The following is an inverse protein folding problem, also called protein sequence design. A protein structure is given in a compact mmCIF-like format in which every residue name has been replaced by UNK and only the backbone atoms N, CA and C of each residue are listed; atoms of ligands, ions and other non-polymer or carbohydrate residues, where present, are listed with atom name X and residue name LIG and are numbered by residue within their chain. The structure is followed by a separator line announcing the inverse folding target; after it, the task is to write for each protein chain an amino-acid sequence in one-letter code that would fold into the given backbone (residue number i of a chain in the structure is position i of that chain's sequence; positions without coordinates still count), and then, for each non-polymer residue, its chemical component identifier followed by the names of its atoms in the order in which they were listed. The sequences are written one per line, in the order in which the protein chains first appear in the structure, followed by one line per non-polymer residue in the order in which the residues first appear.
data_IF_558334039602
#
_entry.id   IF_558334039602
#
_cell.length_a   1.000
_cell.length_b   1.000
_cell.length_c   1.000
_cell.angle_alpha   90.00
_cell.angle_beta   90.00
_cell.angle_gamma   90.00
#
_symmetry.space_group_name_H-M   'P 1'
#
loop_
_entity.id
_entity.type
_entity.pdbx_description
1 polymer ?
#
# COMPACT_ATOMS: atom_id res chain seq x y z
N UNK A 1 -8.76 -3.98 7.08
CA UNK A 1 -7.51 -3.74 6.37
C UNK A 1 -7.68 -4.01 4.77
N UNK A 2 -7.99 -3.06 3.93
CA UNK A 2 -8.18 -3.04 2.52
C UNK A 2 -7.29 -4.59 2.39
N UNK A 3 -5.96 -3.84 2.10
CA UNK A 3 -4.64 -5.29 1.64
C UNK A 3 -5.21 -6.45 1.85
N UNK A 4 -5.94 -6.96 2.74
CA UNK A 4 -5.44 -8.35 3.46
C UNK A 4 -6.77 -9.38 2.57
N UNK A 5 -7.35 -8.44 0.98
CA UNK A 5 -8.50 -8.75 0.07
C UNK A 5 -7.07 -9.25 -1.00
N UNK A 6 -5.69 -8.59 -1.05
CA UNK A 6 -4.85 -9.50 -1.71
C UNK A 6 -4.50 -10.83 -1.27
N UNK A 7 -4.73 -11.20 -0.22
CA UNK A 7 -4.21 -12.72 0.38
C UNK A 7 -5.46 -13.30 -0.24
N UNK A 8 -5.00 -15.23 -0.45
CA UNK A 8 -5.96 -15.95 -0.53
C UNK A 8 -6.06 -16.63 1.07
N UNK A 9 -7.14 -17.60 1.45
CA UNK A 9 -7.84 -18.23 2.83
C UNK A 9 -6.09 -18.25 3.32
N UNK A 10 -5.69 -18.95 2.61
CA UNK A 10 -4.26 -20.02 3.14
C UNK A 10 -3.03 -18.68 4.11
N UNK A 11 -3.03 -17.96 3.22
CA UNK A 11 -2.10 -16.71 3.36
C UNK A 11 -2.67 -15.65 4.50
N UNK A 12 -3.89 -15.85 4.42
CA UNK A 12 -4.52 -14.72 4.77
C UNK A 12 -4.89 -15.34 6.77
N UNK A 13 -4.45 -16.81 6.62
CA UNK A 13 -4.49 -17.45 7.85
C UNK A 13 -2.97 -17.44 8.59
N UNK A 14 -2.47 -17.60 7.91
CA UNK A 14 -0.88 -17.56 8.63
C UNK A 14 -0.88 -16.19 9.04
N UNK A 15 -0.96 -14.53 7.74
CA UNK A 15 -1.15 -13.52 8.53
C UNK A 15 -1.98 -13.30 9.67
N UNK A 16 -3.26 -13.47 9.79
CA UNK A 16 -4.04 -13.98 11.00
C UNK A 16 -3.31 -14.37 12.44
N UNK A 17 -2.68 -15.76 12.14
CA UNK A 17 -2.05 -16.36 13.34
C UNK A 17 -0.81 -15.23 13.46
N UNK A 18 -0.12 -14.82 12.82
CA UNK A 18 1.33 -13.99 13.12
C UNK A 18 0.16 -12.85 14.10
N UNK A 19 -1.09 -11.94 13.37
CA UNK A 19 -0.92 -11.15 14.04
C UNK A 19 -1.93 -11.55 15.78
N UNK A 20 -2.57 -12.79 15.86
CA UNK A 20 -2.41 -13.02 17.14
C UNK A 20 -1.41 -13.81 18.24
N UNK A 21 -0.74 -14.00 17.31
CA UNK A 21 1.05 -14.02 17.95
C UNK A 21 1.58 -13.14 18.49
N UNK A 22 1.37 -11.62 17.92
CA UNK A 22 2.06 -10.49 18.69
C UNK A 22 1.59 -10.18 20.40
N UNK A 23 0.26 -11.08 20.19
CA UNK A 23 -0.55 -10.91 21.92
C UNK A 23 -0.30 -12.02 22.78
N UNK A 24 -0.03 -13.25 21.51
CA UNK A 24 0.06 -14.83 22.63
C UNK A 24 0.93 -14.88 21.82
N UNK A 25 2.15 -15.62 22.40
CA UNK A 25 3.34 -16.90 21.65
C UNK A 25 2.76 -17.91 21.71
N UNK A 26 1.70 -18.41 21.80
CA UNK A 26 1.03 -19.63 22.08
C UNK A 26 -0.74 -19.57 21.43
N UNK A 27 -1.63 -19.97 20.76
CA UNK A 27 -2.74 -19.55 19.91
C UNK A 27 -3.58 -21.29 20.32
N UNK A 28 -4.55 -21.64 20.54
CA UNK A 28 -4.68 -22.91 20.62
C UNK A 28 -5.63 -23.44 19.55
N UNK A 29 -6.01 -24.64 19.30
CA UNK A 29 -6.80 -24.55 17.42
C UNK A 29 -8.02 -24.20 17.92
N UNK A 30 -8.87 -24.19 19.52
CA UNK A 30 -10.18 -23.92 19.13
C UNK A 30 -10.46 -22.19 18.68
N UNK A 31 -9.31 -21.05 19.82
CA UNK A 31 -9.43 -19.98 18.82
C UNK A 31 -9.17 -19.29 17.44
N UNK A 32 -8.07 -20.35 16.48
CA UNK A 32 -7.96 -20.46 15.70
C UNK A 32 -8.88 -20.87 14.39
N UNK A 33 -9.57 -21.82 15.22
CA UNK A 33 -10.79 -22.42 14.31
C UNK A 33 -11.70 -21.36 14.48
N UNK A 34 -12.08 -20.79 15.65
CA UNK A 34 -12.92 -19.53 15.56
C UNK A 34 -12.84 -18.45 14.73
N UNK A 35 -11.89 -18.09 14.97
CA UNK A 35 -11.09 -16.66 14.50
C UNK A 35 -10.62 -17.05 12.74
N UNK A 36 -10.12 -18.54 12.40
CA UNK A 36 -9.96 -18.52 10.87
C UNK A 36 -10.84 -19.44 10.24
N UNK A 37 -11.76 -20.06 10.88
CA UNK A 37 -12.48 -21.27 9.97
C UNK A 37 -11.74 -22.25 9.54
N UNK A 38 -10.57 -22.68 9.94
CA UNK A 38 -9.95 -23.54 9.48
C UNK A 38 -9.99 -24.61 10.65
N UNK A 39 -10.07 -26.39 10.26
CA UNK A 39 -9.51 -27.10 11.40
C UNK A 39 -8.09 -27.40 11.46
N UNK A 40 -8.05 -27.82 12.96
CA UNK A 40 -6.53 -27.93 13.28
C UNK A 40 -5.94 -28.78 12.22
N UNK A 41 -6.14 -29.51 11.85
CA UNK A 41 -5.22 -30.24 10.40
C UNK A 41 -4.68 -29.70 9.57
N UNK A 42 -5.71 -28.90 9.03
CA UNK A 42 -5.72 -27.73 8.33
C UNK A 42 -4.33 -26.93 8.27
N UNK A 43 -4.71 -25.99 9.97
CA UNK A 43 -3.86 -25.28 10.22
C UNK A 43 -2.62 -26.06 10.50
N UNK A 44 -2.65 -26.94 10.91
CA UNK A 44 -0.82 -27.87 10.79
C UNK A 44 -0.45 -27.78 9.57
N UNK A 45 -0.91 -28.01 8.83
CA UNK A 45 -0.28 -28.18 7.49
C UNK A 45 -0.19 -27.10 6.47
N UNK A 46 -0.67 -25.83 6.92
CA UNK A 46 -0.34 -24.26 6.58
C UNK A 46 1.34 -24.11 7.12
N UNK A 47 1.32 -24.70 8.59
CA UNK A 47 2.32 -24.45 9.50
C UNK A 47 3.71 -25.08 8.39
N UNK A 48 3.52 -26.19 8.21
CA UNK A 48 4.07 -27.28 7.63
C UNK A 48 5.05 -26.46 6.34
N UNK A 49 3.56 -26.27 5.74
CA UNK A 49 3.51 -25.70 4.47
C UNK A 49 4.45 -24.32 4.16
N UNK A 50 4.50 -23.55 5.69
CA UNK A 50 5.38 -22.32 5.77
C UNK A 50 6.77 -22.53 6.03
N UNK A 51 6.86 -23.31 7.03
CA UNK A 51 8.42 -23.65 7.12
C UNK A 51 9.08 -24.24 5.78
N UNK A 52 8.49 -25.11 5.27
CA UNK A 52 9.29 -25.28 3.47
C UNK A 52 9.72 -23.70 2.99
N UNK A 53 8.83 -23.00 3.08
CA UNK A 53 8.88 -21.12 2.43
C UNK A 53 9.56 -20.45 3.39
N UNK A 54 9.47 -20.64 4.66
CA UNK A 54 10.82 -20.04 5.47
C UNK A 54 11.97 -20.12 4.95
N UNK A 55 12.16 -21.65 5.37
CA UNK A 55 13.81 -22.12 4.50
C UNK A 55 14.36 -21.73 3.92
N UNK A 56 13.67 -21.18 2.78
CA UNK A 56 14.34 -20.74 1.96
C UNK A 56 14.57 -18.71 1.66
N UNK A 57 13.25 -18.83 2.21
CA UNK A 57 12.95 -16.92 2.36
C UNK A 57 13.48 -15.85 3.40
N UNK A 58 14.04 -16.62 5.02
CA UNK A 58 14.47 -16.05 6.07
C UNK A 58 13.66 -14.91 6.46
N UNK A 59 12.27 -14.72 6.82
CA UNK A 59 11.60 -13.46 7.28
C UNK A 59 11.82 -13.30 9.10
N UNK A 60 12.65 -14.47 9.22
CA UNK A 60 12.46 -14.55 10.97
C UNK A 60 11.04 -15.10 11.52
N UNK A 61 10.12 -15.66 11.01
CA UNK A 61 9.33 -15.96 11.76
C UNK A 61 8.71 -17.15 11.50
N UNK A 62 8.49 -18.40 12.49
CA UNK A 62 7.74 -19.57 12.73
C UNK A 62 6.83 -19.96 13.05
N UNK A 63 6.12 -20.58 12.40
CA UNK A 63 4.81 -21.33 13.11
C UNK A 63 4.99 -22.64 13.39
N UNK A 64 5.27 -23.08 14.57
CA UNK A 64 5.35 -24.51 14.93
C UNK A 64 4.41 -25.10 15.56
N UNK A 65 3.42 -26.11 15.07
CA UNK A 65 2.48 -26.73 15.62
C UNK A 65 2.66 -27.59 16.38
N UNK A 66 1.64 -28.11 17.57
CA UNK A 66 1.88 -28.71 18.50
C UNK A 66 0.18 -29.55 18.83
N UNK A 67 0.46 -30.10 19.59
CA UNK A 67 -0.75 -31.43 19.51
C UNK A 67 -2.31 -30.41 20.16
N UNK A 68 -2.15 -29.22 20.93
CA UNK A 68 -3.14 -28.03 21.22
C UNK A 68 -3.18 -27.02 20.70
N UNK A 69 -2.34 -26.58 19.80
CA UNK A 69 -2.12 -24.85 19.08
C UNK A 69 -1.01 -24.86 18.49
N UNK A 70 -0.44 -23.75 18.26
CA UNK A 70 0.66 -23.35 17.08
C UNK A 70 1.28 -22.40 18.22
N UNK A 71 2.86 -22.41 18.02
CA UNK A 71 3.41 -21.68 18.87
C UNK A 71 4.15 -20.63 17.70
N UNK A 72 4.27 -19.18 17.96
CA UNK A 72 5.06 -18.36 16.99
C UNK A 72 6.18 -18.12 17.78
N UNK A 73 7.06 -18.14 16.94
CA UNK A 73 8.81 -17.86 17.11
C UNK A 73 8.57 -16.50 16.51
N UNK A 74 9.38 -15.55 16.71
CA UNK A 74 10.22 -14.75 16.03
C UNK A 74 11.62 -14.83 16.24
N UNK A 75 12.62 -14.45 15.49
CA UNK A 75 13.86 -14.10 15.85
C UNK A 75 14.19 -12.30 15.76
N UNK A 76 15.42 -12.42 16.12
CA UNK A 76 15.61 -11.45 16.05
C UNK A 76 15.87 -10.44 14.37
N UNK A 77 15.90 -10.96 13.82
CA UNK A 77 15.97 -10.24 12.67
C UNK A 77 14.59 -10.36 11.59
N UNK A 78 13.31 -10.72 12.68
CA UNK A 78 11.94 -10.89 12.28
C UNK A 78 11.94 -9.41 11.52
N UNK A 79 10.93 -9.43 10.32
CA UNK A 79 10.60 -8.32 9.65
C UNK A 79 9.47 -8.41 9.54
N UNK A 80 8.08 -7.59 9.51
CA UNK A 80 7.24 -7.88 8.96
C UNK A 80 6.61 -7.73 7.75
N UNK A 81 7.07 -6.63 7.07
CA UNK A 81 6.92 -6.54 5.72
C UNK A 81 7.80 -8.03 4.44
N UNK A 82 8.99 -8.40 5.09
CA UNK A 82 9.35 -9.43 4.57
C UNK A 82 8.08 -10.58 4.92
N UNK A 83 7.71 -11.33 5.96
CA UNK A 83 6.79 -11.72 5.94
C UNK A 83 5.66 -11.47 5.24
N UNK A 84 4.91 -10.42 4.83
CA UNK A 84 3.72 -9.76 4.39
C UNK A 84 4.58 -9.70 2.51
N UNK A 85 5.82 -9.29 2.14
CA UNK A 85 5.77 -9.77 0.74
C UNK A 85 5.63 -11.09 0.29
N UNK A 86 5.91 -12.44 1.43
CA UNK A 86 6.25 -13.64 0.95
C UNK A 86 5.01 -13.93 1.02
N UNK A 87 3.65 -13.94 1.55
CA UNK A 87 2.61 -14.27 1.55
C UNK A 87 2.00 -13.41 0.27
N UNK A 88 2.16 -12.17 -0.08
CA UNK A 88 1.74 -11.94 -1.29
C UNK A 88 2.48 -12.82 -2.29
N UNK A 89 3.26 -12.93 -2.33
CA UNK A 89 3.84 -13.38 -3.45
C UNK A 89 3.77 -14.60 -3.90
N UNK A 90 2.98 -15.57 -3.05
CA UNK A 90 2.32 -16.67 -3.14
C UNK A 90 0.90 -17.18 -3.40
N UNK A 91 0.60 -15.52 -3.08
CA UNK A 91 -1.17 -14.88 -3.46
C UNK A 91 -1.45 -15.18 -4.97
N UNK A 92 -1.86 -16.28 -5.27
CA UNK A 92 -2.66 -16.01 -6.94
C UNK A 92 -3.22 -14.88 -6.89
N UNK A 93 -4.34 -14.48 -6.48
CA UNK A 93 -4.90 -13.01 -6.29
C UNK A 93 -4.32 -11.93 -6.82
N UNK A 94 -3.03 -11.91 -5.72
CA UNK A 94 -2.27 -10.36 -5.98
C UNK A 94 -1.58 -10.93 -7.17
N UNK A 95 -0.82 -12.33 -8.00
CA UNK A 95 -0.40 -12.17 -8.74
C UNK A 95 -1.13 -11.88 -10.38
N UNK A 96 -2.29 -12.19 -10.16
CA UNK A 96 -3.36 -12.26 -11.37
C UNK A 96 -3.36 -10.19 -10.85
N UNK A 97 -3.79 -9.63 -10.33
CA UNK A 97 -3.83 -8.03 -10.18
C UNK A 97 -2.63 -7.66 -10.65
N UNK A 98 -1.35 -8.01 -10.30
CA UNK A 98 -0.08 -7.56 -10.76
C UNK A 98 0.32 -7.62 -11.73
N UNK A 99 -0.31 -8.32 -12.56
CA UNK A 99 0.28 -8.74 -14.04
C UNK A 99 -1.08 -7.78 -14.64
N UNK A 100 -2.24 -7.79 -14.34
CA UNK A 100 -3.21 -6.95 -15.17
C UNK A 100 -2.65 -5.15 -14.69
N UNK A 101 -2.35 -4.92 -13.70
CA UNK A 101 -1.58 -3.92 -13.59
C UNK A 101 -0.44 -3.28 -14.89
N UNK A 102 0.42 -4.45 -14.33
CA UNK A 102 1.44 -4.37 -15.21
C UNK A 102 1.42 -4.00 -16.70
N UNK A 103 0.62 -4.88 -16.98
CA UNK A 103 -0.30 -5.19 -18.60
C UNK A 103 -1.33 -5.04 -18.72
N UNK A 104 -1.69 -3.57 -18.95
CA UNK A 104 -3.42 -3.41 -19.06
C UNK A 104 -4.03 -4.44 -20.56
N UNK A 105 -2.95 -5.00 -21.24
CA UNK A 105 -3.63 -5.53 -22.06
C UNK A 105 -3.69 -7.22 -21.96
N UNK A 106 -3.04 -7.58 -20.61
CA UNK A 106 -3.30 -9.21 -20.96
C UNK A 106 -4.81 -9.39 -20.89
N UNK A 107 -4.97 -10.75 -21.34
CA UNK A 107 -6.80 -11.05 -21.15
C UNK A 107 -7.08 -12.07 -20.24
N UNK A 108 -8.45 -11.93 -19.87
CA UNK A 108 -8.03 -13.20 -18.73
C UNK A 108 -8.07 -14.58 -19.16
N UNK A 109 -8.30 -14.68 -20.64
CA UNK A 109 -7.67 -16.20 -21.16
C UNK A 109 -5.97 -16.04 -21.60
N UNK A 110 -4.99 -15.30 -21.44
CA UNK A 110 -3.65 -15.20 -21.24
C UNK A 110 -3.74 -15.57 -19.99
N UNK A 111 -4.16 -15.09 -18.75
CA UNK A 111 -3.51 -15.38 -17.39
C UNK A 111 -4.34 -16.84 -17.28
N UNK A 112 -5.34 -16.93 -17.96
CA UNK A 112 -6.41 -18.94 -17.33
C UNK A 112 -5.17 -19.30 -18.04
N UNK A 113 -4.45 -19.23 -18.91
CA UNK A 113 -3.55 -20.30 -19.17
C UNK A 113 -2.23 -20.24 -18.56
N UNK A 114 -1.88 -19.04 -18.23
CA UNK A 114 -0.04 -18.94 -17.78
C UNK A 114 -0.84 -19.26 -16.19
N UNK A 115 -1.50 -19.49 -15.76
CA UNK A 115 -1.67 -19.56 -14.41
C UNK A 115 -2.07 -21.23 -14.09
N UNK A 116 -2.97 -21.74 -15.09
CA UNK A 116 -3.32 -23.23 -14.96
C UNK A 116 -4.64 -23.27 -14.35
N UNK A 117 -5.77 -22.11 -14.41
CA UNK A 117 -6.70 -21.77 -13.47
C UNK A 117 -8.13 -21.10 -14.89
N UNK A 118 -8.84 -21.83 -14.15
CA UNK A 118 -10.62 -21.31 -14.88
C UNK A 118 -10.48 -20.05 -15.41
N UNK A 119 -11.13 -19.35 -16.07
CA UNK A 119 -11.62 -17.85 -16.56
C UNK A 119 -12.69 -17.76 -14.98
N UNK A 120 -13.33 -18.78 -15.24
CA UNK A 120 -14.17 -18.20 -13.77
C UNK A 120 -13.64 -18.02 -12.75
N UNK A 121 -12.34 -18.36 -12.37
CA UNK A 121 -11.65 -18.34 -11.03
C UNK A 121 -11.31 -16.90 -11.31
N UNK A 122 -10.09 -16.82 -12.38
CA UNK A 122 -9.74 -15.38 -12.14
C UNK A 122 -10.90 -14.36 -12.05
N UNK A 123 -11.81 -14.37 -12.80
CA UNK A 123 -12.97 -13.56 -12.47
C UNK A 123 -13.24 -13.53 -11.30
N UNK A 124 -13.81 -14.39 -10.66
CA UNK A 124 -14.18 -14.22 -8.95
C UNK A 124 -12.67 -13.91 -8.04
N UNK A 125 -11.71 -13.53 -8.87
CA UNK A 125 -10.74 -13.59 -7.63
C UNK A 125 -10.43 -11.72 -7.91
N UNK A 126 -10.79 -11.53 -8.95
CA UNK A 126 -10.66 -10.03 -9.21
C UNK A 126 -11.49 -9.23 -8.78
N UNK A 127 -13.25 -9.78 -9.07
CA UNK A 127 -13.95 -9.20 -8.63
C UNK A 127 -14.07 -9.20 -6.80
N UNK A 128 -13.05 -10.72 -6.18
CA UNK A 128 -13.22 -10.40 -5.00
C UNK A 128 -12.27 -9.07 -4.06
N UNK A 129 -11.62 -8.52 -5.02
CA UNK A 129 -10.81 -6.74 -4.90
C UNK A 129 -11.70 -5.55 -4.49
N UNK A 130 -13.04 -6.19 -4.83
CA UNK A 130 -13.76 -4.77 -4.70
C UNK A 130 -13.68 -3.98 -3.39
N UNK A 131 -13.37 -4.46 -2.12
CA UNK A 131 -12.60 -3.06 -1.07
C UNK A 131 -11.88 -2.31 -2.34
N UNK A 132 -10.74 -3.23 -2.15
CA UNK A 132 -9.27 -2.53 -2.54
C UNK A 132 -9.70 -1.53 -4.02
N UNK A 133 -10.63 -1.73 -4.97
CA UNK A 133 -10.93 -0.96 -6.45
C UNK A 133 -12.02 -0.05 -5.88
N UNK A 134 -12.94 0.00 -4.73
CA UNK A 134 -13.72 1.22 -3.59
C UNK A 134 -12.26 1.96 -3.59
N UNK A 135 -11.50 1.49 -3.07
CA UNK A 135 -10.70 2.45 -2.21
C UNK A 135 -10.05 3.61 -2.66
N UNK A 136 -9.26 2.32 -3.95
CA UNK A 136 -8.51 3.36 -4.78
C UNK A 136 -9.54 4.03 -5.67
N UNK A 137 -10.60 3.95 -5.55
CA UNK A 137 -11.80 5.28 -6.69
C UNK A 137 -11.69 4.47 -8.40
N UNK A 138 -11.33 2.90 -8.23
CA UNK A 138 -11.12 2.16 -9.37
C UNK A 138 -12.44 0.89 -9.61
N UNK A 139 -12.31 1.18 -10.79
CA UNK A 139 -13.59 -0.68 -10.92
C UNK A 139 -13.20 -1.78 -11.55
N UNK A 140 -13.57 -2.76 -12.18
CA UNK A 140 -13.17 -3.54 -13.36
C UNK A 140 -14.48 -3.33 -14.31
N UNK A 141 -14.38 -3.27 -15.55
CA UNK A 141 -14.81 -3.14 -16.73
C UNK A 141 -15.71 -4.36 -16.46
N UNK A 142 -17.59 -3.99 -16.68
CA UNK A 142 -18.64 -5.41 -16.77
C UNK A 142 -18.09 -6.27 -17.76
N UNK A 143 -18.18 -5.22 -19.02
CA UNK A 143 -17.79 -5.63 -20.58
C UNK A 143 -17.10 -7.24 -20.64
N UNK A 144 -16.10 -7.86 -19.96
CA UNK A 144 -15.57 -8.94 -20.22
C UNK A 144 -14.28 -9.02 -20.72
N UNK A 145 -14.00 -7.11 -20.92
CA UNK A 145 -12.91 -6.89 -21.51
C UNK A 145 -11.43 -6.60 -20.41
N UNK A 146 -12.22 -6.93 -19.32
CA UNK A 146 -11.18 -7.17 -17.90
C UNK A 146 -10.31 -5.81 -18.16
N UNK A 147 -10.97 -4.65 -17.92
CA UNK A 147 -10.19 -3.25 -18.20
C UNK A 147 -10.37 -2.43 -16.78
N UNK A 148 -8.91 -2.40 -15.36
CA UNK A 148 -8.95 -1.80 -14.88
C UNK A 148 -9.78 -0.24 -15.33
N UNK A 149 -10.89 0.12 -14.93
CA UNK A 149 -11.65 1.40 -15.21
C UNK A 149 -11.11 2.38 -13.92
N UNK A 150 -10.89 3.72 -14.17
CA UNK A 150 -10.73 4.77 -13.70
C UNK A 150 -9.50 5.60 -14.41
N UNK A 151 -9.03 6.68 -13.38
CA UNK A 151 -7.74 7.32 -13.45
C UNK A 151 -6.59 6.58 -13.55
N UNK A 152 -5.71 7.10 -14.67
CA UNK A 152 -4.41 6.31 -14.96
C UNK A 152 -3.52 7.14 -13.85
N UNK A 153 -3.48 8.12 -13.25
CA UNK A 153 -2.75 8.26 -12.04
C UNK A 153 -2.76 7.56 -10.68
N UNK A 154 -4.18 7.39 -10.76
CA UNK A 154 -4.94 5.82 -9.99
C UNK A 154 -4.26 5.02 -9.71
N UNK A 155 -4.50 4.53 -11.44
CA UNK A 155 -3.49 3.05 -11.21
C UNK A 155 -2.24 2.54 -11.05
N UNK A 156 -1.55 4.31 -11.93
CA UNK A 156 0.09 4.38 -11.33
C UNK A 156 0.07 4.53 -9.96
N UNK A 157 -0.74 4.93 -8.96
CA UNK A 157 -0.55 4.88 -7.55
C UNK A 157 -0.59 3.89 -6.79
N UNK A 158 -1.88 3.03 -7.18
CA UNK A 158 -1.92 1.49 -7.09
C UNK A 158 -0.92 0.81 -7.49
N UNK A 159 -0.44 0.91 -8.42
CA UNK A 159 1.11 0.04 -8.54
C UNK A 159 1.78 0.93 -7.47
N UNK A 160 2.36 1.60 -7.47
CA UNK A 160 3.61 2.37 -6.72
C UNK A 160 3.09 1.65 -4.99
N UNK A 161 1.90 1.42 -4.64
CA UNK A 161 1.75 1.06 -3.04
C UNK A 161 2.11 -0.42 -2.90
N UNK A 162 1.44 -1.11 -4.28
CA UNK A 162 1.79 -2.16 -3.97
C UNK A 162 3.51 -3.15 -4.37
N UNK A 163 4.43 -2.19 -5.11
CA UNK A 163 5.55 -2.09 -5.51
C UNK A 163 6.13 -2.23 -3.94
N UNK A 164 5.64 -1.41 -3.19
CA UNK A 164 6.33 -0.75 -1.60
C UNK A 164 6.00 -1.74 -0.99
N UNK A 165 4.97 -2.56 -0.95
CA UNK A 165 4.81 -4.09 -0.11
C UNK A 165 5.62 -4.96 -0.86
N UNK A 166 6.00 -5.46 -1.59
CA UNK A 166 7.18 -6.09 -2.58
C UNK A 166 8.99 -5.38 -1.99
N UNK A 167 8.84 -4.07 -1.78
CA UNK A 167 10.03 -4.40 -1.15
C UNK A 167 10.74 -4.15 0.30
N UNK A 168 11.69 -5.07 0.98
CA UNK A 168 11.79 -4.60 1.89
C UNK A 168 12.76 -3.00 2.32
N UNK A 169 12.13 -2.96 3.66
CA UNK A 169 12.73 -1.45 4.36
C UNK A 169 13.88 -0.75 3.67
N UNK A 170 14.99 -1.00 2.71
CA UNK A 170 16.06 -0.34 2.41
C UNK A 170 16.28 -0.17 1.18
N UNK A 171 15.37 -0.18 0.46
CA UNK A 171 15.31 -0.04 -1.27
C UNK A 171 14.54 0.80 -1.52
N UNK A 172 14.10 1.96 -1.52
CA UNK A 172 13.26 3.22 -1.59
C UNK A 172 13.89 3.79 -2.76
N UNK A 173 15.23 3.61 -2.98
CA UNK A 173 15.77 4.35 -4.06
C UNK A 173 15.19 3.69 -5.57
N UNK A 174 14.96 2.60 -5.59
CA UNK A 174 14.31 1.43 -6.97
C UNK A 174 13.06 2.51 -6.82
N UNK A 175 12.35 2.83 -6.48
CA UNK A 175 10.78 2.64 -7.07
C UNK A 175 10.66 4.26 -7.71
N UNK A 176 11.89 5.10 -7.80
CA UNK A 176 11.58 6.13 -8.46
C UNK A 176 12.13 5.84 -10.11
N UNK A 177 13.11 4.58 -10.25
CA UNK A 177 13.65 4.85 -11.67
C UNK A 177 12.11 3.50 -11.92
N UNK A 178 11.38 2.79 -11.58
CA UNK A 178 10.75 1.44 -11.80
C UNK A 178 9.51 2.36 -11.80
N UNK A 179 8.89 3.53 -11.31
CA UNK A 179 7.84 4.10 -11.60
C UNK A 179 8.02 5.01 -12.91
N UNK A 180 9.25 5.55 -13.38
CA UNK A 180 9.44 5.76 -14.58
C UNK A 180 9.30 5.00 -15.63
N UNK A 181 10.17 4.08 -15.43
CA UNK A 181 9.76 2.98 -16.50
C UNK A 181 8.45 2.37 -16.45
N UNK A 182 7.45 2.30 -15.73
CA UNK A 182 6.32 2.10 -15.72
C UNK A 182 5.62 2.93 -16.39
N UNK A 183 5.44 4.56 -15.98
CA UNK A 183 4.64 5.32 -16.56
C UNK A 183 4.93 5.43 -17.97
N UNK A 184 6.12 5.28 -18.62
CA UNK A 184 6.52 5.19 -19.77
C UNK A 184 6.22 4.17 -20.40
N UNK A 185 6.19 2.71 -20.21
CA UNK A 185 5.84 1.80 -20.35
C UNK A 185 3.38 1.68 -21.15
N UNK A 186 3.81 2.39 -19.98
CA UNK A 186 1.92 2.43 -19.70
C UNK A 186 1.27 3.64 -21.44
N UNK A 187 2.55 4.74 -21.36
CA UNK A 187 2.43 5.61 -22.30
C UNK A 187 2.57 4.90 -23.92
N UNK A 188 3.67 4.45 -23.85
CA UNK A 188 3.53 3.99 -25.38
C UNK A 188 2.51 2.98 -25.63
N UNK A 189 2.20 1.74 -24.58
CA UNK A 189 0.45 1.39 -25.13
C UNK A 189 -0.75 1.94 -25.03
N UNK A 190 -0.92 3.58 -24.62
CA UNK A 190 -1.74 4.39 -24.87
C UNK A 190 -2.44 4.75 -23.99
N UNK A 191 -1.76 4.20 -22.73
CA UNK A 191 -2.51 4.12 -21.30
C UNK A 191 -2.11 5.83 -20.76
N UNK A 192 -2.16 7.15 -20.94
CA UNK A 192 -1.52 8.46 -21.19
C UNK A 192 -2.45 8.94 -19.44
N UNK A 193 -1.80 10.28 -18.80
CA UNK A 193 -2.68 11.06 -18.28
C UNK A 193 -3.12 12.20 -19.38
N UNK A 194 -5.08 11.83 -19.06
CA UNK A 194 -5.59 12.80 -20.00
C UNK A 194 -5.69 14.23 -19.63
N UNK A 195 -6.22 15.28 -20.70
CA UNK A 195 -5.94 16.47 -20.29
C UNK A 195 -7.40 16.86 -19.43
N UNK A 196 -8.36 15.65 -19.54
CA UNK A 196 -9.82 15.77 -18.18
C UNK A 196 -8.86 15.30 -16.52
N UNK A 197 -8.20 13.99 -16.96
CA UNK A 197 -7.38 13.87 -15.41
C UNK A 197 -6.99 14.60 -15.33
N UNK A 198 -5.93 15.72 -16.13
CA UNK A 198 -5.09 16.58 -15.26
C UNK A 198 -5.62 17.78 -14.64
N UNK A 199 -7.03 18.21 -15.36
CA UNK A 199 -7.58 19.37 -14.54
C UNK A 199 -8.24 18.86 -13.05
N UNK A 200 -8.66 17.46 -13.66
CA UNK A 200 -9.16 16.96 -11.85
C UNK A 200 -8.30 16.74 -11.08
N UNK A 201 -6.76 16.73 -11.25
CA UNK A 201 -5.67 16.45 -10.38
C UNK A 201 -5.44 17.87 -10.00
N UNK A 202 -4.78 18.63 -10.83
CA UNK A 202 -4.78 19.95 -10.89
C UNK A 202 -5.97 20.98 -9.86
N UNK A 203 -7.31 20.84 -10.03
CA UNK A 203 -7.92 21.04 -9.17
C UNK A 203 -8.23 20.16 -7.58
N UNK A 204 -7.45 19.09 -7.45
CA UNK A 204 -7.04 18.70 -6.07
C UNK A 204 -5.90 19.63 -5.40
N UNK A 205 -5.08 19.41 -6.44
CA UNK A 205 -3.87 20.60 -5.78
C UNK A 205 -3.08 21.97 -6.50
N UNK A 206 -4.23 22.56 -6.18
CA UNK A 206 -4.19 23.91 -7.00
C UNK A 206 -2.70 24.42 -6.92
N UNK A 207 -1.87 24.24 -5.73
CA UNK A 207 -0.80 25.02 -5.83
C UNK A 207 0.22 24.22 -6.58
N UNK A 208 0.35 23.20 -7.38
CA UNK A 208 0.97 22.64 -8.68
C UNK A 208 1.62 23.44 -9.25
N UNK A 209 2.49 24.13 -9.68
CA UNK A 209 2.61 25.22 -10.55
C UNK A 209 2.23 24.50 -12.34
N UNK A 210 2.21 23.57 -12.33
CA UNK A 210 2.47 22.77 -13.62
C UNK A 210 1.40 21.84 -14.07
N UNK A 211 0.65 21.35 -15.52
CA UNK A 211 -0.23 20.55 -15.85
C UNK A 211 0.40 19.37 -15.81
N UNK A 212 -0.34 18.70 -14.75
CA UNK A 212 -0.30 17.16 -15.00
C UNK A 212 -0.69 15.88 -15.84
N UNK A 213 -0.29 16.57 -16.89
CA UNK A 213 -0.23 16.09 -18.15
C UNK A 213 0.90 14.81 -18.56
N UNK A 214 1.40 14.18 -18.99
CA UNK A 214 2.17 12.93 -18.90
C UNK A 214 3.73 12.93 -18.82
N UNK A 215 4.01 14.18 -19.20
CA UNK A 215 5.56 15.57 -18.37
C UNK A 215 5.58 15.35 -16.73
N UNK A 216 3.96 16.60 -16.42
CA UNK A 216 3.74 17.35 -15.36
C UNK A 216 3.86 15.98 -14.39
N UNK A 217 3.02 14.66 -14.61
CA UNK A 217 2.90 13.71 -14.04
C UNK A 217 4.62 12.88 -13.92
N UNK A 218 5.43 12.51 -14.80
CA UNK A 218 6.89 12.22 -14.49
C UNK A 218 7.78 13.36 -13.36
N UNK A 219 7.20 14.33 -13.42
CA UNK A 219 8.40 15.26 -12.53
C UNK A 219 7.26 15.39 -11.25
N UNK A 220 5.89 15.41 -11.06
CA UNK A 220 5.54 14.88 -9.79
C UNK A 220 5.81 13.63 -9.27
N UNK A 221 6.62 12.50 -9.75
CA UNK A 221 6.83 10.97 -9.42
C UNK A 221 8.20 11.72 -8.83
N UNK A 222 8.59 12.43 -9.59
CA UNK A 222 10.40 12.60 -8.86
C UNK A 222 9.96 13.36 -7.69
N UNK A 223 9.07 14.46 -7.69
CA UNK A 223 9.18 14.92 -6.33
C UNK A 223 8.55 14.36 -5.23
N UNK A 224 7.41 13.21 -5.50
CA UNK A 224 7.37 12.32 -4.72
C UNK A 224 8.11 11.40 -3.78
N UNK A 225 9.10 10.59 -5.10
CA UNK A 225 9.91 9.98 -4.58
C UNK A 225 11.15 10.10 -4.61
N UNK A 226 11.84 11.28 -4.65
CA UNK A 226 12.95 11.69 -5.29
C UNK A 226 13.38 12.72 -3.65
N UNK A 227 14.95 12.48 -3.69
CA UNK A 227 15.61 12.93 -2.31
C UNK A 227 15.30 14.58 -2.44
N UNK A 228 14.93 15.38 -3.53
CA UNK A 228 14.94 16.72 -3.22
C UNK A 228 13.83 17.06 -3.72
N UNK A 229 13.14 18.07 -3.48
CA UNK A 229 11.87 19.01 -3.23
C UNK A 229 11.80 20.46 -4.41
N UNK A 230 11.42 20.20 -5.54
CA UNK A 230 11.56 21.36 -6.69
C UNK A 230 10.37 22.13 -6.50
N UNK A 231 9.08 21.98 -5.65
CA UNK A 231 8.02 23.17 -5.37
C UNK A 231 8.70 24.16 -4.06
N UNK A 232 9.45 25.42 -4.37
CA UNK A 232 10.15 25.72 -3.63
C UNK A 232 8.72 26.50 -2.64
N UNK A 233 7.98 27.43 -3.30
CA UNK A 233 6.55 28.14 -2.60
C UNK A 233 6.25 27.40 -2.00
N UNK A 234 5.51 26.44 -2.51
CA UNK A 234 4.74 25.31 -2.13
C UNK A 234 5.33 25.03 -0.48
N UNK A 235 6.73 23.88 -0.75
CA UNK A 235 7.17 23.79 0.36
C UNK A 235 7.51 24.48 1.38
N UNK A 236 8.31 25.87 0.96
CA UNK A 236 8.72 26.67 1.91
C UNK A 236 7.62 27.66 3.08
N UNK A 237 6.04 27.78 2.25
CA UNK A 237 4.71 28.08 2.72
C UNK A 237 4.35 26.93 3.86
N UNK A 238 4.68 25.62 3.12
CA UNK A 238 4.18 24.59 3.94
C UNK A 238 5.40 24.38 5.37
N UNK A 239 6.94 23.95 5.38
CA UNK A 239 7.84 24.39 6.43
C UNK A 239 7.18 25.68 7.35
N UNK A 240 7.23 26.43 6.32
CA UNK A 240 6.91 27.42 7.56
C UNK A 240 5.83 27.65 8.85
N UNK A 241 4.69 26.69 8.42
CA UNK A 241 3.51 26.73 8.92
C UNK A 241 3.48 25.56 9.70
N UNK A 242 4.17 24.70 9.52
CA UNK A 242 4.81 23.26 10.45
C UNK A 242 5.93 23.39 11.49
N UNK A 243 6.84 24.50 10.93
CA UNK A 243 7.92 25.13 12.24
C UNK A 243 7.27 26.27 13.21
N UNK A 244 6.09 26.79 12.82
CA UNK A 244 5.20 27.22 13.64
C UNK A 244 4.69 26.68 14.99
N UNK A 245 4.95 25.88 14.85
CA UNK A 245 4.38 25.16 15.97
C UNK A 245 5.49 24.66 17.13
N UNK A 246 5.48 25.16 18.07
CA UNK A 246 7.02 24.77 18.81
C UNK A 246 7.04 23.66 18.75
N UNK A 247 6.32 22.42 19.27
CA UNK A 247 6.60 21.08 19.16
C UNK A 247 7.24 20.41 18.24
N UNK A 248 7.21 21.10 17.03
CA UNK A 248 7.79 20.32 15.44
C UNK A 248 9.48 21.00 14.84
N UNK A 249 9.61 22.03 15.86
CA UNK A 249 10.61 22.91 15.54
C UNK A 249 12.11 21.72 15.51
N UNK A 250 11.91 20.88 16.61
CA UNK A 250 12.97 19.88 16.50
C UNK A 250 13.05 18.95 15.28
N UNK A 251 12.12 18.66 14.53
CA UNK A 251 12.85 17.83 12.97
C UNK A 251 13.20 18.12 12.24
N UNK A 252 14.44 17.03 11.56
CA UNK A 252 15.30 17.68 10.69
C UNK A 252 14.06 17.82 9.44
N UNK A 253 14.95 18.55 8.67
CA UNK A 253 14.40 19.03 7.10
C UNK A 253 14.08 18.03 6.40
N UNK A 254 14.83 16.73 6.68
CA UNK A 254 14.02 15.58 5.38
C UNK A 254 12.70 15.23 6.46
N UNK A 255 12.66 15.42 7.47
CA UNK A 255 11.62 14.74 8.28
C UNK A 255 10.23 15.33 7.78
N UNK A 256 10.72 16.77 7.72
CA UNK A 256 9.79 17.88 7.28
C UNK A 256 9.25 17.49 5.65
N UNK A 257 9.73 17.61 4.47
CA UNK A 257 10.35 16.90 3.32
C UNK A 257 9.53 15.56 3.13
N UNK A 258 9.61 14.78 4.10
CA UNK A 258 8.41 13.49 3.75
C UNK A 258 7.43 13.62 4.49
N UNK A 259 7.42 14.06 5.29
CA UNK A 259 5.52 14.65 5.72
C UNK A 259 4.80 15.54 4.31
N UNK A 260 5.60 16.56 4.24
CA UNK A 260 5.06 17.47 2.77
C UNK A 260 4.69 16.56 1.56
N UNK A 261 5.50 15.88 1.19
CA UNK A 261 5.56 14.50 -0.04
C UNK A 261 4.33 13.09 0.79
N UNK A 262 4.23 13.18 1.50
CA UNK A 262 2.96 12.04 2.00
C UNK A 262 1.65 13.50 1.48
N UNK A 263 1.45 14.40 2.38
CA UNK A 263 0.01 15.38 2.76
C UNK A 263 0.17 15.34 1.20
N UNK A 264 0.94 15.89 0.10
CA UNK A 264 1.15 15.81 -1.77
C UNK A 264 0.04 14.40 -2.04
N UNK A 265 0.77 13.70 -1.73
CA UNK A 265 -0.07 12.19 -2.03
C UNK A 265 -1.51 12.39 -1.77
N UNK A 266 -2.02 12.32 -0.36
CA UNK A 266 -3.13 12.44 -0.07
C UNK A 266 -3.78 13.21 -0.78
N UNK A 267 -4.09 14.90 -1.25
CA UNK A 267 -4.29 15.68 -1.91
C UNK A 267 -4.47 14.73 -3.18
N UNK A 268 -3.65 14.23 -4.10
CA UNK A 268 -3.81 13.95 -5.60
C UNK A 268 -4.25 12.54 -5.55
N UNK A 269 -3.67 11.65 -4.65
CA UNK A 269 -4.40 9.96 -4.87
C UNK A 269 -5.43 9.61 -4.27
N UNK A 270 -6.41 8.88 -4.29
CA UNK A 270 -7.45 8.22 -3.13
C UNK A 270 -6.61 6.70 -2.80
N UNK A 271 -7.07 6.31 -1.70
CA UNK A 271 -6.67 5.01 -1.14
C UNK A 271 -6.00 5.02 0.18
N UNK A 272 -5.57 4.28 1.02
CA UNK A 272 -4.54 4.25 1.96
C UNK A 272 -3.75 3.81 1.48
N UNK A 273 -2.35 4.95 2.08
CA UNK A 273 -0.96 4.61 1.68
C UNK A 273 -0.23 2.87 2.21
N UNK A 274 1.00 2.33 2.21
CA UNK A 274 1.23 1.25 2.61
C UNK A 274 1.66 1.68 4.17
N UNK A 275 2.25 2.72 4.27
CA UNK A 275 2.70 3.40 5.63
C UNK A 275 1.62 2.70 6.85
N UNK A 276 0.37 3.13 6.32
CA UNK A 276 -0.94 3.12 6.97
C UNK A 276 -1.24 1.73 7.62
N UNK A 277 -0.80 0.58 6.39
CA UNK A 277 -1.19 -0.87 7.16
C UNK A 277 0.11 -1.45 8.14
N UNK A 278 1.14 -0.90 8.13
CA UNK A 278 2.23 -1.59 8.70
C UNK A 278 2.25 -0.46 10.40
N UNK A 279 1.98 0.59 10.25
CA UNK A 279 1.81 1.86 11.34
C UNK A 279 1.50 0.85 12.34
N UNK A 280 2.29 1.32 14.20
CA UNK A 280 1.43 0.67 15.15
C UNK A 280 0.66 1.51 15.13
N UNK A 281 -0.63 1.36 15.87
CA UNK A 281 -1.45 2.13 16.76
C UNK A 281 -1.21 3.15 18.01
N UNK A 282 -1.65 4.43 17.68
CA UNK A 282 -0.98 5.39 18.71
C UNK A 282 -1.91 5.49 19.79
N UNK A 283 -0.82 6.13 20.83
CA UNK A 283 -1.44 6.71 22.14
C UNK A 283 -1.88 7.73 21.97
N UNK A 284 -3.08 8.09 22.36
CA UNK A 284 -3.98 8.87 22.00
C UNK A 284 -3.94 10.52 21.94
N UNK A 285 -2.76 10.63 22.55
CA UNK A 285 -2.43 11.89 22.98
C UNK A 285 -1.56 12.40 21.68
N UNK A 286 -0.72 11.96 21.19
CA UNK A 286 0.06 11.92 20.20
C UNK A 286 -0.64 11.92 18.86
N UNK A 287 -2.19 11.35 18.74
CA UNK A 287 -3.16 11.22 17.41
C UNK A 287 -3.54 12.72 17.36
N UNK A 288 -3.80 13.40 18.86
CA UNK A 288 -4.75 14.36 19.16
C UNK A 288 -3.52 15.64 18.53
N UNK A 289 -2.75 15.66 18.74
CA UNK A 289 -1.54 16.99 18.68
C UNK A 289 -1.66 16.62 16.56
N UNK A 290 -1.13 15.67 16.57
CA UNK A 290 -1.03 15.38 14.89
C UNK A 290 -2.31 15.82 14.03
N UNK A 291 -3.24 15.76 14.42
CA UNK A 291 -4.70 15.77 14.08
C UNK A 291 -5.07 17.27 13.85
N UNK A 292 -4.41 18.00 14.86
CA UNK A 292 -4.53 19.38 14.87
C UNK A 292 -3.61 20.27 14.39
N UNK A 293 -2.17 19.79 13.85
CA UNK A 293 -1.32 19.83 12.70
C UNK A 293 -1.59 19.60 11.17
N UNK A 294 -2.21 18.78 11.33
CA UNK A 294 -3.01 18.62 10.01
C UNK A 294 -3.99 18.77 9.68
N UNK A 295 -4.55 19.45 10.20
CA UNK A 295 -5.98 19.95 10.42
C UNK A 295 -5.80 21.71 10.01
N UNK A 296 -4.39 22.46 10.64
CA UNK A 296 -4.09 23.74 10.32
C UNK A 296 -3.21 23.44 8.84
N UNK A 297 -2.33 22.63 8.94
CA UNK A 297 -1.71 22.95 7.35
C UNK A 297 -3.10 22.41 6.27
N UNK A 298 -3.96 22.00 6.36
CA UNK A 298 -5.46 21.37 5.46
C UNK A 298 -5.68 22.82 5.27
N UNK A 299 -6.32 23.80 6.70
CA UNK A 299 -7.03 24.93 6.24
C UNK A 299 -6.23 26.19 5.69
N UNK A 300 -5.16 26.06 5.79
CA UNK A 300 -4.30 27.25 5.34
C UNK A 300 -3.47 26.89 3.68
N UNK A 301 -3.50 25.54 3.21
CA UNK A 301 -3.19 25.15 2.07
C UNK A 301 -4.47 24.24 1.03
N UNK A 302 -5.37 24.07 1.78
CA UNK A 302 -6.08 23.29 0.78
C UNK A 302 -7.52 24.00 1.44
N UNK A 303 -8.85 23.39 0.57
CA UNK A 303 -10.21 23.43 1.24
C UNK A 303 -10.03 21.92 1.34
N UNK A 304 -9.59 21.28 2.04
CA UNK A 304 -9.47 19.99 2.00
C UNK A 304 -11.00 19.58 2.99
N UNK A 305 -11.70 18.34 2.13
CA UNK A 305 -13.01 17.67 2.77
C UNK A 305 -12.28 16.67 4.17
N UNK A 306 -13.34 16.75 4.83
CA UNK A 306 -13.63 15.92 6.37
C UNK A 306 -12.85 14.53 6.32
N UNK A 307 -12.49 13.58 5.05
CA UNK A 307 -12.35 12.77 4.93
C UNK A 307 -11.24 11.97 5.60
N UNK A 308 -10.02 12.84 6.16
CA UNK A 308 -8.87 12.46 6.42
C UNK A 308 -8.73 12.05 8.00
N UNK A 309 -9.06 10.83 8.67
CA UNK A 309 -8.58 10.42 9.68
C UNK A 309 -7.52 9.26 9.36
N UNK A 310 -6.90 9.07 8.31
CA UNK A 310 -5.84 8.50 7.69
C UNK A 310 -4.93 9.44 7.87
N UNK A 311 -4.68 10.99 7.58
CA UNK A 311 -3.34 11.68 7.30
C UNK A 311 -2.69 11.39 8.87
N UNK A 312 -3.30 11.26 10.32
CA UNK A 312 -2.68 11.32 11.58
C UNK A 312 -1.82 10.09 11.29
N UNK A 313 -2.06 8.81 10.66
CA UNK A 313 -1.56 7.73 11.03
C UNK A 313 -0.09 7.41 10.21
N UNK A 314 -0.42 8.18 8.92
CA UNK A 314 1.25 8.56 8.12
C UNK A 314 2.18 9.79 8.94
N UNK A 315 1.43 11.03 9.01
CA UNK A 315 2.49 11.51 9.50
C UNK A 315 3.08 10.77 10.80
N UNK A 316 2.49 10.10 11.26
CA UNK A 316 3.52 9.30 12.71
C UNK A 316 4.39 8.40 12.00
N UNK A 317 3.98 7.55 10.77
CA UNK A 317 5.29 6.64 10.56
C UNK A 317 6.16 7.50 9.73
N UNK A 318 6.34 9.45 9.39
CA UNK A 318 7.21 9.57 8.96
C UNK A 318 8.36 10.36 9.93
N UNK A 319 7.75 10.55 10.77
CA UNK A 319 8.25 11.41 12.10
C UNK A 319 8.89 10.08 13.30
N UNK A 320 8.74 8.58 12.66
CA UNK A 320 9.24 7.64 13.35
C UNK A 320 10.29 7.40 13.04
N UNK A 321 10.92 7.84 11.39
CA UNK A 321 12.06 7.08 11.21
C UNK A 321 12.81 8.11 11.34
#
# INVERSE_FOLDING_TARGET
MVYQCLLEKDERTLWRIYLLGRKSTFISYEELQDECQFTAKKIQRLCEWWSEIENEKKSGIDFVPSETGVQVQLTEHFCERILWHQLLTQSLTFQLLWQKLMDPLVTITQLSQQHYVARKTIWRRLEGLKPLWQNFNLRLDDNFQNCIMGLESQKRYLILQLKKMQLPDEKEDVLLPFMKEISATRANLGFTISQMESKILHSRAPQLAYHLDERGFQFLLQQLLGQEIWLPKCYETFRVTFTDEPQLKSYSEATIQDIYRYHLCLQLFCGDSIEEFFSPPKQLSEAILLESISQKCVDKYTRFTRKHKHVVNGYDYVLKK
#
